data_IF_484294549539
#
_entry.id   IF_484294549539
#
_cell.length_a   1.000
_cell.length_b   1.000
_cell.length_c   1.000
_cell.angle_alpha   90.00
_cell.angle_beta   90.00
_cell.angle_gamma   90.00
#
_symmetry.space_group_name_H-M   'P 1'
#
loop_
_entity.id
_entity.type
_entity.pdbx_description
1 polymer ?
#
# COMPACT_ATOMS: atom_id res chain seq x y z
N UNK A 1 13.52 7.61 6.10
CA UNK A 1 12.16 7.80 6.98
C UNK A 1 11.77 6.63 7.80
N UNK A 2 11.68 7.71 9.25
CA UNK A 2 11.17 6.53 10.16
C UNK A 2 9.51 6.54 9.64
N UNK A 3 9.15 4.74 9.43
CA UNK A 3 7.84 4.62 9.32
C UNK A 3 7.24 5.12 10.47
N UNK A 4 6.48 6.36 10.33
CA UNK A 4 5.23 6.25 11.40
C UNK A 4 3.93 5.48 11.26
N UNK A 5 3.78 5.00 12.37
CA UNK A 5 3.26 3.69 12.40
C UNK A 5 1.58 4.37 12.21
N UNK A 6 0.71 4.24 11.50
CA UNK A 6 -0.44 4.76 11.74
C UNK A 6 -1.40 4.85 13.10
N UNK A 7 -1.99 5.91 13.35
CA UNK A 7 -2.97 6.09 14.88
C UNK A 7 -3.81 4.92 14.60
N UNK A 8 -4.63 4.40 13.51
CA UNK A 8 -5.32 3.21 13.81
C UNK A 8 -4.65 2.29 14.64
N UNK A 9 -3.20 2.01 14.41
CA UNK A 9 -2.07 1.02 14.62
C UNK A 9 -2.63 0.73 16.17
N UNK A 10 -2.74 1.97 17.07
CA UNK A 10 -2.54 1.36 18.47
C UNK A 10 -3.83 1.66 19.26
N UNK A 11 -4.96 1.35 18.07
CA UNK A 11 -6.72 1.37 19.07
C UNK A 11 -6.75 0.06 19.12
N UNK A 12 -7.72 -0.45 20.67
CA UNK A 12 -8.35 -1.10 20.86
C UNK A 12 -8.80 -2.24 19.94
N UNK A 13 -9.64 -1.41 18.94
CA UNK A 13 -10.35 -2.25 18.25
C UNK A 13 -9.41 -2.92 16.45
N UNK A 14 -7.95 -1.93 16.16
CA UNK A 14 -6.96 -3.12 15.93
C UNK A 14 -6.65 -4.16 15.90
N UNK A 15 -6.60 -5.21 14.59
CA UNK A 15 -6.22 -6.67 15.08
C UNK A 15 -5.11 -6.86 14.14
N UNK A 16 -4.47 -6.91 14.42
CA UNK A 16 -2.59 -7.37 14.07
C UNK A 16 -2.37 -8.25 13.52
N UNK A 17 -3.46 -9.23 12.93
CA UNK A 17 -3.20 -10.46 12.53
C UNK A 17 -2.30 -10.49 11.45
N UNK A 18 -1.58 -11.32 11.03
CA UNK A 18 -0.74 -11.52 9.83
C UNK A 18 -1.53 -11.80 8.63
N UNK A 19 -1.36 -10.81 7.67
CA UNK A 19 -3.00 -10.89 6.40
C UNK A 19 -3.87 -10.95 6.68
N UNK A 20 -4.77 -10.51 7.67
CA UNK A 20 -5.43 -10.73 8.52
C UNK A 20 -6.07 -9.00 8.74
N UNK A 21 -5.04 -7.90 8.46
CA UNK A 21 -5.10 -6.72 9.34
C UNK A 21 -6.78 -5.87 9.04
N UNK A 22 -7.35 -6.32 10.20
CA UNK A 22 -9.13 -5.41 10.06
C UNK A 22 -9.24 -4.77 11.74
N UNK A 23 -10.50 -4.03 11.28
CA UNK A 23 -11.02 -3.58 12.47
C UNK A 23 -12.16 -4.20 13.45
N UNK A 24 -11.91 -4.18 14.47
CA UNK A 24 -13.01 -5.18 15.36
C UNK A 24 -14.52 -4.16 15.06
N UNK A 25 -15.94 -4.77 15.43
CA UNK A 25 -17.10 -4.27 15.08
C UNK A 25 -17.05 -3.29 15.74
N UNK A 26 -17.71 -2.11 15.64
CA UNK A 26 -18.07 -1.08 16.43
C UNK A 26 -17.10 0.05 16.95
N UNK A 27 -16.18 -0.18 16.24
CA UNK A 27 -14.78 0.77 16.01
C UNK A 27 -15.46 2.18 15.11
N UNK A 28 -14.77 3.30 16.08
CA UNK A 28 -15.31 4.51 15.40
C UNK A 28 -15.00 5.10 14.03
N UNK A 29 -16.22 5.59 13.35
CA UNK A 29 -15.87 6.19 12.30
C UNK A 29 -14.95 6.62 11.13
N UNK A 30 -14.40 7.41 12.22
CA UNK A 30 -13.07 8.10 12.23
C UNK A 30 -11.67 6.78 12.06
N UNK A 31 -11.23 6.12 12.81
CA UNK A 31 -10.71 4.95 12.43
C UNK A 31 -11.36 3.96 11.20
N UNK A 32 -12.14 4.03 10.57
CA UNK A 32 -12.70 2.57 9.79
C UNK A 32 -11.69 3.87 8.18
N UNK A 33 -12.25 5.33 8.06
CA UNK A 33 -11.57 5.88 7.28
C UNK A 33 -10.08 5.92 7.25
N UNK A 34 -9.64 6.04 8.47
CA UNK A 34 -7.96 6.13 8.63
C UNK A 34 -7.77 5.01 8.14
N UNK A 35 -8.25 3.68 8.50
CA UNK A 35 -7.55 2.63 8.35
C UNK A 35 -7.84 2.19 6.32
N UNK A 36 -8.80 2.29 6.10
CA UNK A 36 -9.44 2.22 4.41
C UNK A 36 -8.28 3.23 3.98
N UNK A 37 -7.99 4.81 4.03
CA UNK A 37 -6.79 5.60 3.26
C UNK A 37 -5.56 4.48 3.39
N UNK A 38 -5.40 4.29 4.24
CA UNK A 38 -3.84 3.47 4.96
C UNK A 38 -4.07 1.95 3.92
N UNK A 39 -4.94 1.39 3.66
CA UNK A 39 -4.92 0.46 3.30
C UNK A 39 -5.22 0.59 1.23
N UNK A 40 -5.92 1.88 1.14
CA UNK A 40 -5.78 1.98 -0.27
C UNK A 40 -4.04 3.04 -1.09
N UNK A 41 -3.99 3.23 0.05
CA UNK A 41 -2.34 4.14 0.03
C UNK A 41 -1.42 2.68 0.00
N UNK A 42 -1.49 1.72 0.37
CA UNK A 42 -0.52 0.49 0.53
C UNK A 42 -0.65 -0.18 -1.12
N UNK A 43 -2.07 -0.32 -1.77
CA UNK A 43 -2.16 -0.31 -2.78
C UNK A 43 -1.57 0.26 -3.79
N UNK A 44 -1.82 1.52 -4.16
CA UNK A 44 -0.91 2.65 -4.47
C UNK A 44 0.75 2.37 -4.67
N UNK A 45 0.85 1.65 -3.62
CA UNK A 45 2.02 1.40 -3.44
C UNK A 45 2.76 0.22 -4.12
N UNK A 46 1.81 -0.64 -4.27
CA UNK A 46 2.18 -1.87 -5.10
C UNK A 46 2.26 -1.68 -6.62
N UNK A 47 2.16 -0.81 -7.32
CA UNK A 47 2.06 -0.37 -8.77
C UNK A 47 3.72 0.58 -8.74
N UNK A 48 4.24 0.83 -7.99
CA UNK A 48 5.60 1.21 -7.87
C UNK A 48 6.70 -0.04 -7.39
N UNK A 49 6.93 -0.45 -8.81
CA UNK A 49 8.06 -1.10 -8.85
C UNK A 49 9.60 -0.65 -9.10
N UNK A 50 9.23 0.73 -8.93
CA UNK A 50 10.35 1.85 -9.30
C UNK A 50 11.11 1.17 -7.91
N UNK A 51 12.23 0.80 -7.75
CA UNK A 51 13.44 1.07 -6.94
C UNK A 51 14.28 1.92 -7.96
N UNK A 52 14.42 3.03 -7.50
CA UNK A 52 15.18 4.15 -8.68
C UNK A 52 14.76 4.39 -10.04
N UNK A 53 12.98 4.71 -9.81
CA UNK A 53 12.08 5.70 -10.88
C UNK A 53 12.69 4.92 -12.52
N UNK A 54 13.26 3.68 -12.93
CA UNK A 54 13.31 3.47 -14.18
C UNK A 54 12.05 2.42 -14.33
N UNK A 55 10.72 3.27 -15.69
CA UNK A 55 10.09 2.76 -15.79
C UNK A 55 10.34 1.83 -17.08
N UNK A 56 10.50 0.39 -17.15
CA UNK A 56 10.72 -0.45 -18.32
C UNK A 56 9.41 -0.91 -19.02
N UNK A 57 9.26 -0.39 -19.43
CA UNK A 57 7.46 -0.06 -20.67
C UNK A 57 7.59 -1.63 -21.20
N UNK A 58 6.96 -2.83 -20.89
CA UNK A 58 6.71 -4.09 -21.64
C UNK A 58 5.40 -3.61 -22.22
N UNK A 59 5.70 -4.72 -23.38
CA UNK A 59 6.62 -5.56 -23.95
C UNK A 59 7.71 -4.65 -24.57
N UNK A 60 9.13 -5.64 -24.27
CA UNK A 60 10.43 -4.88 -24.99
C UNK A 60 10.36 -4.95 -26.52
N UNK A 61 9.74 -3.92 -26.99
CA UNK A 61 10.32 -3.63 -28.26
C UNK A 61 11.55 -3.20 -28.55
N UNK A 62 12.47 -4.21 -28.68
CA UNK A 62 13.80 -4.11 -29.11
C UNK A 62 13.12 -4.49 -30.98
N UNK A 63 13.02 -3.08 -31.63
CA UNK A 63 13.21 -2.58 -32.66
C UNK A 63 14.86 -3.20 -33.09
N UNK A 64 14.70 -3.89 -33.83
CA UNK A 64 15.95 -4.50 -34.22
C UNK A 64 16.87 -3.65 -35.06
N UNK A 65 18.18 -3.29 -35.03
CA UNK A 65 18.61 -2.43 -36.01
C UNK A 65 18.25 -2.71 -37.52
N UNK A 66 18.15 -1.70 -38.17
CA UNK A 66 17.92 -1.86 -39.83
C UNK A 66 19.02 -2.27 -40.19
N UNK A 67 19.25 -3.36 -40.65
CA UNK A 67 20.12 -3.82 -41.34
C UNK A 67 19.60 -3.93 -42.82
#
# INVERSE_FOLDING_TARGET
>A
MPRKRPEFTNSPYFVDEPGNWHLKPGAPEVLQVEFEQYMASLRDQDEDGAFNGIHISYPYNRGRDQY
#
